data_IF_762853395450
#
_entry.id   IF_762853395450
#
_cell.length_a   1.000
_cell.length_b   1.000
_cell.length_c   1.000
_cell.angle_alpha   90.00
_cell.angle_beta   90.00
_cell.angle_gamma   90.00
#
_symmetry.space_group_name_H-M   'P 1'
#
loop_
_entity.id
_entity.type
_entity.pdbx_description
1 polymer ?
#
# COMPACT_ATOMS: atom_id res chain seq x y z
N UNK A 1 23.10 -2.23 12.27
CA UNK A 1 22.97 -3.39 13.50
C UNK A 1 22.90 -4.46 13.22
N UNK A 2 23.24 -5.49 14.15
CA UNK A 2 22.87 -7.15 13.53
C UNK A 2 21.65 -7.34 12.64
N UNK A 3 21.24 -8.57 12.23
CA UNK A 3 19.88 -8.80 11.89
C UNK A 3 19.17 -9.86 13.46
N UNK A 4 18.16 -9.12 13.79
CA UNK A 4 17.60 -9.79 14.43
C UNK A 4 15.95 -10.52 13.77
N UNK A 5 15.52 -11.54 14.87
CA UNK A 5 14.02 -11.77 13.96
C UNK A 5 13.05 -10.99 14.31
N UNK A 6 12.02 -10.69 13.74
CA UNK A 6 10.93 -9.62 13.69
C UNK A 6 9.77 -10.03 13.07
N UNK A 7 8.85 -10.15 13.73
CA UNK A 7 7.28 -10.28 13.16
C UNK A 7 7.24 -8.90 12.48
N UNK A 8 6.41 -9.19 11.49
CA UNK A 8 6.29 -8.58 10.63
C UNK A 8 5.88 -6.92 11.33
N UNK A 9 4.53 -7.07 11.98
CA UNK A 9 3.42 -5.73 12.34
C UNK A 9 4.36 -5.26 13.54
N UNK A 10 5.52 -6.23 14.45
CA UNK A 10 6.07 -5.82 15.07
C UNK A 10 7.01 -4.54 14.86
N UNK A 11 7.62 -4.99 13.72
CA UNK A 11 8.56 -4.65 12.66
C UNK A 11 8.23 -2.89 12.26
N UNK A 12 6.71 -3.21 12.14
CA UNK A 12 6.46 -1.98 11.56
C UNK A 12 6.28 -0.95 12.19
N UNK A 13 6.19 -1.27 13.70
CA UNK A 13 5.48 -0.71 14.75
C UNK A 13 7.07 0.17 15.21
N UNK A 14 8.16 -0.69 15.62
CA UNK A 14 9.34 -0.15 15.73
C UNK A 14 9.94 0.72 14.56
N UNK A 15 10.10 0.02 13.33
CA UNK A 15 10.87 0.79 12.43
C UNK A 15 9.86 2.37 12.57
N UNK A 16 9.11 2.91 12.67
CA UNK A 16 8.05 4.06 12.78
C UNK A 16 8.46 5.12 14.38
N UNK A 17 8.64 3.86 14.81
CA UNK A 17 9.24 4.73 16.29
C UNK A 17 10.50 5.32 15.99
N UNK A 18 11.41 4.49 15.40
CA UNK A 18 12.82 4.63 14.88
C UNK A 18 12.85 5.59 13.87
N UNK A 19 11.68 5.88 12.90
CA UNK A 19 11.60 7.12 12.12
C UNK A 19 11.01 8.38 12.56
N UNK A 20 11.22 8.49 13.65
CA UNK A 20 10.93 9.48 14.71
C UNK A 20 9.40 9.95 14.80
N UNK A 21 8.34 8.90 14.77
CA UNK A 21 6.62 8.97 15.27
C UNK A 21 7.31 9.49 16.67
N UNK A 22 5.88 10.56 16.78
CA UNK A 22 5.64 11.57 17.87
C UNK A 22 4.24 11.34 18.50
N UNK A 23 3.41 11.19 17.79
CA UNK A 23 2.12 10.29 17.82
C UNK A 23 1.77 9.10 17.55
N UNK A 24 0.72 8.46 18.11
CA UNK A 24 -0.22 7.01 17.69
C UNK A 24 -1.20 7.56 18.46
N UNK A 25 -2.16 6.96 16.95
CA UNK A 25 -3.72 7.20 17.43
C UNK A 25 -4.69 5.93 16.60
N UNK A 26 -4.78 4.94 17.62
CA UNK A 26 -5.22 3.55 16.89
C UNK A 26 -6.40 3.13 17.77
N UNK A 27 -7.41 2.36 17.22
CA UNK A 27 -8.09 1.12 17.58
C UNK A 27 -7.81 -0.64 17.16
N UNK A 28 -8.14 -1.53 18.47
CA UNK A 28 -7.77 -2.61 18.34
C UNK A 28 -8.53 -3.15 17.11
N UNK A 29 -7.85 -4.35 15.75
CA UNK A 29 -8.69 -4.36 15.17
C UNK A 29 -7.38 -6.05 14.54
N UNK A 30 -7.95 -7.08 14.27
CA UNK A 30 -7.30 -7.78 13.49
C UNK A 30 -7.47 -8.30 12.04
N UNK A 31 -6.12 -8.28 11.74
CA UNK A 31 -4.65 -8.75 12.26
C UNK A 31 -3.71 -7.72 12.17
N UNK A 32 -4.00 -6.62 12.63
CA UNK A 32 -2.84 -5.29 13.07
C UNK A 32 -2.65 -5.45 14.66
N UNK A 33 -2.94 -5.92 15.40
CA UNK A 33 -3.45 -5.70 16.68
C UNK A 33 -1.66 -5.42 17.19
N UNK A 34 -1.31 -6.16 17.10
CA UNK A 34 0.58 -6.45 17.70
C UNK A 34 1.02 -4.69 17.23
N UNK A 35 0.42 -4.31 16.13
CA UNK A 35 1.18 -2.97 15.95
C UNK A 35 0.65 -2.19 17.13
N UNK A 36 -0.75 -1.94 17.92
CA UNK A 36 -0.73 -1.59 19.00
C UNK A 36 -0.50 -1.21 19.91
N UNK A 37 -0.54 -2.88 20.16
CA UNK A 37 -0.11 -3.44 21.53
C UNK A 37 1.99 -3.46 21.50
N UNK A 38 2.55 -3.57 20.56
CA UNK A 38 3.68 -2.87 20.60
C UNK A 38 4.24 -1.37 21.23
N UNK A 39 3.47 -0.15 20.63
CA UNK A 39 3.28 0.84 20.11
C UNK A 39 2.40 1.07 21.80
N UNK A 40 1.66 1.03 22.53
CA UNK A 40 1.07 0.84 23.95
C UNK A 40 2.25 0.83 24.70
N UNK A 41 3.07 0.50 24.77
CA UNK A 41 4.32 -0.07 25.77
C UNK A 41 5.50 1.09 25.26
N UNK A 42 6.02 0.67 23.66
CA UNK A 42 7.00 1.62 23.31
C UNK A 42 7.02 3.10 23.59
N UNK A 43 5.85 3.69 23.21
CA UNK A 43 5.45 5.15 23.12
C UNK A 43 5.87 5.78 24.41
N UNK A 44 4.67 5.41 25.26
CA UNK A 44 5.35 6.14 26.85
C UNK A 44 6.66 5.69 27.25
N UNK A 45 7.75 4.78 27.13
CA UNK A 45 8.50 4.70 27.71
C UNK A 45 9.39 5.98 26.99
N UNK A 46 9.22 6.44 25.59
CA UNK A 46 9.83 7.14 24.98
C UNK A 46 9.73 8.43 25.29
N UNK A 47 7.91 8.60 25.96
CA UNK A 47 7.40 10.13 26.75
C UNK A 47 7.09 10.70 25.19
N UNK A 48 6.57 9.55 24.39
CA UNK A 48 6.15 9.79 23.30
C UNK A 48 4.06 9.84 23.80
N UNK A 49 3.51 9.98 22.33
CA UNK A 49 2.03 10.43 22.48
C UNK A 49 1.92 8.99 22.17
N UNK A 50 0.25 7.90 22.87
CA UNK A 50 0.04 7.31 22.26
C UNK A 50 -1.74 6.91 23.09
N UNK A 51 -2.27 6.71 22.29
CA UNK A 51 -4.06 6.69 22.72
C UNK A 51 -4.67 5.97 21.97
N UNK A 52 -4.97 4.85 22.67
CA UNK A 52 -6.42 4.33 22.11
C UNK A 52 -7.61 4.50 21.98
N UNK A 53 -8.08 4.97 20.88
CA UNK A 53 -9.36 5.79 20.68
C UNK A 53 -10.54 4.72 21.04
N UNK A 54 -11.37 5.42 20.83
CA UNK A 54 -12.73 4.53 20.82
C UNK A 54 -13.52 3.85 19.83
N UNK A 55 -12.96 4.49 18.71
CA UNK A 55 -13.22 4.00 17.54
C UNK A 55 -11.96 4.44 16.67
N UNK A 56 -12.02 3.96 15.16
CA UNK A 56 -11.27 4.37 14.03
C UNK A 56 -11.52 5.85 13.46
N UNK A 57 -12.82 5.92 13.15
CA UNK A 57 -13.30 7.24 13.45
C UNK A 57 -12.69 8.56 14.57
N UNK A 58 -12.61 8.21 15.77
CA UNK A 58 -11.80 8.92 16.56
C UNK A 58 -10.32 8.63 16.35
N UNK A 59 -9.76 7.62 16.02
CA UNK A 59 -8.35 7.94 15.68
C UNK A 59 -7.69 8.58 14.40
N UNK A 60 -8.28 8.45 13.39
CA UNK A 60 -8.09 9.22 11.79
C UNK A 60 -8.66 10.70 12.07
N UNK A 61 -9.42 11.33 13.47
CA UNK A 61 -9.39 12.49 13.55
C UNK A 61 -8.39 13.59 14.73
N UNK A 62 -7.86 12.33 15.91
CA UNK A 62 -6.79 12.88 16.38
C UNK A 62 -5.49 12.69 15.43
N UNK A 63 -5.33 11.92 14.37
CA UNK A 63 -4.18 12.19 13.52
C UNK A 63 -4.14 13.17 12.78
N UNK A 64 -5.36 13.69 12.16
CA UNK A 64 -5.33 15.16 11.72
C UNK A 64 -5.36 16.39 12.52
N UNK A 65 -5.40 15.69 13.91
CA UNK A 65 -5.52 17.63 14.60
C UNK A 65 -3.99 17.54 15.24
N UNK A 66 -3.37 16.43 15.09
CA UNK A 66 -2.11 15.95 15.65
C UNK A 66 -1.32 16.75 14.02
N UNK A 67 -1.49 16.48 12.99
CA UNK A 67 -0.92 16.25 11.67
C UNK A 67 -0.95 17.67 11.34
N UNK A 68 -1.99 18.42 11.63
CA UNK A 68 -2.48 20.36 11.91
C UNK A 68 -1.29 21.12 12.90
N UNK A 69 -1.07 20.26 13.74
CA UNK A 69 -0.16 20.62 14.65
C UNK A 69 1.69 20.64 14.34
N UNK A 70 1.67 19.83 12.95
CA UNK A 70 3.07 19.44 12.41
C UNK A 70 3.40 18.80 13.17
N UNK A 71 2.97 17.71 13.94
CA UNK A 71 3.29 16.38 14.67
C UNK A 71 3.72 15.52 13.90
N UNK A 72 4.85 14.17 13.72
CA UNK A 72 4.74 13.01 13.40
C UNK A 72 3.98 12.28 13.38
N UNK A 73 2.96 11.63 12.75
CA UNK A 73 2.04 10.94 13.16
C UNK A 73 1.48 9.69 12.33
N UNK A 74 0.93 8.47 13.24
CA UNK A 74 0.50 7.25 12.47
C UNK A 74 -0.72 6.79 12.88
N UNK A 75 -1.46 6.08 12.43
CA UNK A 75 -2.48 5.87 12.44
C UNK A 75 -2.33 4.37 11.95
N UNK A 76 -3.01 2.82 12.72
CA UNK A 76 -3.04 1.27 12.00
C UNK A 76 -4.54 1.09 11.85
N UNK A 77 -5.16 0.47 10.97
CA UNK A 77 -5.96 -0.03 11.01
C UNK A 77 -6.32 -1.44 10.10
N UNK A 78 -7.04 -2.23 9.88
CA UNK A 78 -7.30 -3.40 9.10
C UNK A 78 -8.76 -2.96 8.47
N UNK A 79 -8.62 -3.28 7.04
CA UNK A 79 -9.61 -3.10 6.12
C UNK A 79 -10.91 -2.57 6.55
N UNK A 80 -12.10 -3.14 7.38
CA UNK A 80 -13.82 -2.27 7.90
C UNK A 80 -13.21 -0.85 8.80
N UNK A 81 -12.26 -1.36 9.39
CA UNK A 81 -11.50 -0.30 9.89
C UNK A 81 -10.97 0.79 9.44
N UNK A 82 -10.24 1.04 8.22
CA UNK A 82 -9.61 2.33 7.12
C UNK A 82 -10.67 2.47 6.87
N UNK A 83 -12.12 1.54 6.39
CA UNK A 83 -13.33 2.20 5.87
C UNK A 83 -13.92 3.38 6.41
N UNK A 84 -14.27 3.38 8.03
CA UNK A 84 -14.22 4.30 8.68
C UNK A 84 -13.79 5.72 8.87
N UNK A 85 -11.93 4.97 8.37
CA UNK A 85 -11.41 6.61 8.50
C UNK A 85 -11.42 7.30 7.41
N UNK A 86 -12.13 6.72 6.33
CA UNK A 86 -12.10 7.55 5.04
C UNK A 86 -12.82 9.49 4.64
N UNK A 87 -13.76 9.74 5.73
CA UNK A 87 -13.69 10.83 5.71
C UNK A 87 -12.19 11.47 5.85
N UNK A 88 -12.20 10.98 7.57
CA UNK A 88 -10.84 11.98 7.80
C UNK A 88 -9.47 11.55 6.98
N UNK A 89 -9.43 10.57 6.22
CA UNK A 89 -8.31 10.72 5.48
C UNK A 89 -8.63 11.66 4.25
N UNK A 90 -9.84 12.28 3.85
CA UNK A 90 -10.19 13.48 2.63
C UNK A 90 -10.02 14.60 3.32
N UNK A 91 -10.24 14.57 4.93
CA UNK A 91 -9.72 16.03 5.54
C UNK A 91 -8.64 16.27 5.39
N UNK A 92 -7.35 15.16 5.78
CA UNK A 92 -6.02 15.43 6.33
C UNK A 92 -5.52 15.53 4.41
N UNK A 93 -6.16 15.11 3.47
CA UNK A 93 -5.63 15.49 2.39
C UNK A 93 -6.09 16.56 1.34
N UNK A 94 -7.36 17.66 2.00
CA UNK A 94 -7.98 19.04 1.76
C UNK A 94 -7.12 19.58 2.54
N UNK A 95 -6.62 19.40 3.53
CA UNK A 95 -5.86 20.62 4.08
C UNK A 95 -4.06 20.15 4.39
N UNK A 96 -3.89 19.54 3.25
CA UNK A 96 -2.35 18.91 2.56
C UNK A 96 -1.78 19.06 3.81
N UNK A 97 -1.66 18.41 4.45
CA UNK A 97 -1.33 17.62 6.04
C UNK A 97 -0.59 16.34 5.91
N UNK A 98 0.92 16.30 6.44
CA UNK A 98 1.86 14.88 6.15
C UNK A 98 1.10 13.98 7.40
N UNK A 99 0.67 12.83 6.95
CA UNK A 99 0.71 11.68 7.87
C UNK A 99 0.43 10.14 7.03
N UNK A 100 1.17 9.26 8.24
CA UNK A 100 1.06 8.05 7.62
C UNK A 100 0.01 6.96 8.39
N UNK A 101 -0.50 6.39 7.09
CA UNK A 101 -1.44 5.16 7.43
C UNK A 101 -0.79 3.78 7.34
N UNK A 102 -1.16 2.47 8.15
CA UNK A 102 -0.91 1.13 8.07
C UNK A 102 -2.20 0.61 8.03
N UNK A 103 -2.27 -0.47 6.53
CA UNK A 103 -3.61 -1.20 6.46
C UNK A 103 -2.96 -2.51 6.38
N UNK A 104 -3.29 -3.33 7.65
CA UNK A 104 -3.25 -4.83 7.41
C UNK A 104 -4.24 -5.27 7.08
N UNK A 105 -4.67 -5.32 5.84
CA UNK A 105 -5.97 -5.55 5.25
C UNK A 105 -6.26 -7.47 5.05
N UNK A 106 -7.05 -7.93 5.20
CA UNK A 106 -7.99 -9.14 5.68
C UNK A 106 -9.15 -9.35 4.78
N UNK A 107 -9.47 -10.44 4.63
CA UNK A 107 -10.61 -11.10 3.86
C UNK A 107 -12.06 -10.29 4.12
N UNK A 108 -12.77 -9.95 3.13
CA UNK A 108 -13.44 -9.51 3.07
C UNK A 108 -14.81 -9.59 1.69
N UNK A 109 -16.10 -8.88 1.36
CA UNK A 109 -16.44 -7.95 2.25
C UNK A 109 -17.48 -8.31 3.53
N UNK A 110 -17.96 -7.05 4.16
CA UNK A 110 -18.61 -6.47 5.69
C UNK A 110 -17.46 -6.79 6.66
N UNK A 111 -17.91 -7.45 7.69
CA UNK A 111 -16.94 -8.29 8.53
C UNK A 111 -15.84 -9.36 8.11
N UNK A 112 -16.18 -9.94 7.18
CA UNK A 112 -15.23 -11.03 6.60
C UNK A 112 -15.00 -12.14 7.02
N UNK A 113 -13.50 -12.02 7.34
CA UNK A 113 -12.77 -13.04 8.26
C UNK A 113 -11.41 -12.52 8.80
N UNK A 114 -10.43 -12.96 9.22
CA UNK A 114 -9.08 -12.23 9.64
C UNK A 114 -7.96 -12.74 8.77
N UNK A 115 -8.33 -13.44 8.30
CA UNK A 115 -7.23 -14.04 7.32
C UNK A 115 -6.56 -12.99 6.02
N UNK A 116 -5.51 -13.59 5.53
CA UNK A 116 -4.74 -12.58 4.64
C UNK A 116 -5.66 -12.43 3.27
N UNK A 117 -5.22 -10.64 3.05
CA UNK A 117 -6.11 -10.39 1.85
C UNK A 117 -5.29 -8.88 1.24
N UNK A 118 -5.65 -8.98 -0.48
CA UNK A 118 -5.42 -7.79 -1.37
C UNK A 118 -6.34 -6.96 -1.77
N UNK A 119 -7.70 -7.46 -0.85
CA UNK A 119 -8.75 -7.00 -1.52
C UNK A 119 -9.11 -5.30 -0.97
N UNK A 120 -8.77 -4.47 -0.44
CA UNK A 120 -8.33 -3.58 -0.16
C UNK A 120 -7.94 -2.27 -1.24
N UNK A 121 -7.09 -3.08 -2.34
CA UNK A 121 -6.64 -2.21 -3.61
C UNK A 121 -6.92 -1.05 -4.27
N UNK A 122 -8.45 -1.19 -4.56
CA UNK A 122 -9.18 -0.24 -4.98
C UNK A 122 -9.34 0.94 -3.72
N UNK A 123 -9.95 0.64 -2.60
CA UNK A 123 -9.66 1.27 -1.70
C UNK A 123 -8.63 2.65 -1.07
N UNK A 124 -7.66 1.91 -1.43
CA UNK A 124 -6.21 2.03 -1.06
C UNK A 124 -5.90 3.47 -2.42
N UNK A 125 -6.02 3.10 -3.66
CA UNK A 125 -5.33 2.99 -5.20
C UNK A 125 -6.36 4.28 -5.57
N UNK A 126 -7.19 4.00 -5.56
CA UNK A 126 -8.72 4.65 -6.49
C UNK A 126 -9.48 5.44 -5.80
N UNK A 127 -9.18 5.79 -4.55
CA UNK A 127 -9.53 6.68 -3.33
C UNK A 127 -10.44 6.01 -3.14
N UNK A 128 -10.63 6.20 -1.32
CA UNK A 128 -11.82 5.51 -0.42
C UNK A 128 -12.41 6.58 0.44
N UNK A 129 -11.96 8.01 0.30
CA UNK A 129 -12.82 8.67 0.68
C UNK A 129 -14.06 10.05 -0.62
N UNK A 130 -13.75 10.83 -0.53
CA UNK A 130 -14.04 12.16 -1.66
C UNK A 130 -12.97 12.94 -1.59
N UNK A 131 -13.49 13.56 -3.01
CA UNK A 131 -12.42 14.53 -3.65
C UNK A 131 -11.35 14.25 -4.24
N UNK A 132 -11.03 15.03 -5.39
CA UNK A 132 -9.74 14.43 -6.24
C UNK A 132 -8.22 14.34 -5.55
N UNK A 133 -8.31 13.53 -4.65
CA UNK A 133 -6.91 13.32 -4.43
C UNK A 133 -6.54 12.12 -4.29
N UNK A 134 -5.06 11.53 -4.67
CA UNK A 134 -4.27 10.13 -4.41
C UNK A 134 -3.48 10.11 -3.29
N UNK A 135 -3.59 9.31 -2.60
CA UNK A 135 -2.48 8.68 -1.56
C UNK A 135 -1.42 8.06 -1.88
N UNK A 136 -0.04 8.29 -1.48
CA UNK A 136 0.83 7.49 -2.20
C UNK A 136 0.77 6.21 -1.25
N UNK A 137 0.75 5.45 -2.00
CA UNK A 137 1.02 3.77 -1.77
C UNK A 137 1.93 2.34 -1.42
N UNK A 138 2.57 2.09 -0.54
CA UNK A 138 3.39 1.55 -0.51
C UNK A 138 3.14 0.34 -0.03
N UNK A 139 3.71 -1.13 -0.53
CA UNK A 139 3.30 -2.45 -0.53
C UNK A 139 4.67 -3.08 -0.44
N UNK A 140 4.99 -3.87 0.91
CA UNK A 140 6.13 -4.62 1.48
C UNK A 140 6.13 -6.05 0.91
N UNK A 141 6.78 -6.87 0.96
CA UNK A 141 6.26 -8.34 0.59
C UNK A 141 7.46 -9.17 0.94
N UNK A 142 8.24 -8.27 2.15
CA UNK A 142 8.89 -8.89 3.09
C UNK A 142 9.10 -8.42 4.69
N UNK A 143 9.52 -8.81 5.76
CA UNK A 143 9.60 -7.75 7.33
C UNK A 143 10.91 -6.76 6.78
N UNK A 144 12.09 -7.15 6.11
CA UNK A 144 12.52 -5.98 5.78
C UNK A 144 12.25 -4.66 5.07
N UNK A 145 11.61 -5.30 4.10
CA UNK A 145 10.49 -4.11 3.38
C UNK A 145 9.88 -3.21 3.84
N UNK A 146 9.10 -4.00 4.87
CA UNK A 146 7.88 -3.27 5.69
C UNK A 146 9.14 -2.45 6.92
N UNK A 147 9.62 -2.97 7.05
CA UNK A 147 10.94 -1.66 7.90
C UNK A 147 10.98 -0.73 6.45
N UNK A 148 11.84 -0.86 5.68
CA UNK A 148 12.22 -0.21 4.93
C UNK A 148 11.07 1.02 4.07
N UNK A 149 10.24 0.39 4.07
CA UNK A 149 9.14 1.41 3.16
C UNK A 149 8.27 1.80 4.57
N UNK A 150 8.30 1.88 5.88
CA UNK A 150 7.81 2.30 7.24
C UNK A 150 8.77 3.66 7.07
N UNK A 151 9.78 3.81 7.11
CA UNK A 151 10.85 4.76 7.38
C UNK A 151 10.48 5.77 6.05
N UNK A 152 10.37 5.22 5.04
CA UNK A 152 10.17 6.25 3.53
C UNK A 152 9.07 6.93 3.92
N UNK A 153 7.77 5.96 4.52
CA UNK A 153 6.70 6.60 3.92
C UNK A 153 6.32 7.98 4.77
N UNK A 154 6.97 8.17 6.18
CA UNK A 154 7.10 9.55 6.73
C UNK A 154 7.87 10.12 5.71
N UNK A 155 9.39 10.24 5.34
CA UNK A 155 9.66 11.27 4.59
C UNK A 155 9.13 11.14 3.48
N UNK A 156 8.25 10.57 2.81
CA UNK A 156 7.40 10.83 1.13
C UNK A 156 6.09 11.64 2.04
N UNK A 157 5.27 11.64 2.89
CA UNK A 157 4.44 12.19 3.64
C UNK A 157 4.79 13.56 3.88
N UNK A 158 5.68 13.61 4.60
CA UNK A 158 6.72 15.28 4.53
C UNK A 158 7.20 15.95 3.82
N UNK A 159 7.48 14.99 2.65
CA UNK A 159 8.17 15.61 1.05
C UNK A 159 7.03 16.50 0.56
N UNK A 160 6.15 15.56 0.44
CA UNK A 160 4.82 15.92 -0.31
C UNK A 160 3.50 16.48 0.35
N UNK A 161 3.92 16.26 1.28
CA UNK A 161 2.35 17.35 2.41
C UNK A 161 1.02 16.46 1.92
N UNK A 162 1.65 15.10 1.86
CA UNK A 162 0.67 13.85 1.87
C UNK A 162 0.36 13.45 2.58
N UNK A 163 -1.04 12.10 2.64
CA UNK A 163 -1.17 10.59 2.79
C UNK A 163 0.05 9.71 2.51
N UNK A 164 0.71 8.86 2.67
CA UNK A 164 0.89 7.49 2.79
C UNK A 164 0.92 6.37 3.43
N UNK A 165 0.15 5.81 2.78
CA UNK A 165 -0.22 4.70 3.12
C UNK A 165 0.53 2.99 3.03
N UNK A 166 0.64 2.61 3.88
CA UNK A 166 1.92 0.97 3.72
C UNK A 166 0.54 0.01 3.71
N UNK A 167 0.46 -0.53 2.69
CA UNK A 167 -0.74 -1.54 2.73
C UNK A 167 -0.04 -2.92 2.69
N UNK A 168 0.01 -3.93 3.65
CA UNK A 168 0.12 -5.31 3.76
C UNK A 168 -0.85 -6.45 3.87
N UNK A 169 -0.65 -7.41 4.01
CA UNK A 169 -1.99 -8.52 3.79
C UNK A 169 -0.88 -9.00 5.45
N UNK A 170 -2.48 -9.92 5.66
CA UNK A 170 -1.91 -10.62 7.41
C UNK A 170 -0.99 -11.56 7.21
N UNK A 171 -0.26 -12.05 5.82
CA UNK A 171 1.06 -12.90 5.93
C UNK A 171 1.81 -11.82 6.46
N UNK A 172 2.06 -10.92 5.56
CA UNK A 172 3.57 -10.28 5.92
C UNK A 172 3.54 -9.71 7.36
N UNK A 173 2.22 -9.10 8.04
CA UNK A 173 2.29 -8.72 9.12
C UNK A 173 2.63 -10.02 10.45
N UNK A 174 1.93 -11.08 9.94
CA UNK A 174 2.18 -12.45 11.07
C UNK A 174 3.56 -13.09 10.49
N UNK A 175 4.31 -13.30 9.55
CA UNK A 175 5.32 -13.65 9.34
C UNK A 175 6.67 -13.12 10.38
N UNK A 176 7.78 -13.90 9.96
CA UNK A 176 8.93 -14.15 11.42
C UNK A 176 9.97 -13.81 10.24
N UNK A 177 10.85 -12.96 9.91
CA UNK A 177 12.15 -12.98 9.19
C UNK A 177 13.39 -12.40 10.08
N UNK A 178 14.62 -12.83 9.67
CA UNK A 178 16.02 -11.94 10.19
C UNK A 178 15.32 -10.46 9.39
N UNK A 179 15.41 -9.45 10.15
CA UNK A 179 15.76 -8.19 10.00
C UNK A 179 16.63 -7.04 10.76
N UNK A 180 17.08 -6.08 9.45
CA UNK A 180 17.83 -5.04 10.31
C UNK A 180 16.82 -4.17 10.46
N UNK A 181 16.79 -3.55 11.79
CA UNK A 181 16.41 -2.29 11.87
C UNK A 181 17.12 -1.19 11.51
N UNK A 182 16.71 0.26 11.48
CA UNK A 182 17.24 1.62 10.95
C UNK A 182 17.61 1.97 13.03
N UNK A 183 18.38 2.71 12.42
CA UNK A 183 19.43 3.88 13.74
C UNK A 183 17.69 4.61 13.69
N UNK A 184 17.91 4.96 15.45
CA UNK A 184 16.74 5.86 16.21
C UNK A 184 17.40 7.10 15.78
N UNK A 185 16.25 7.68 15.15
CA UNK A 185 16.31 9.17 14.51
C UNK A 185 15.96 9.68 16.02
N UNK A 186 16.44 10.97 16.05
CA UNK A 186 15.92 11.78 17.45
C UNK A 186 14.29 12.60 16.75
N UNK A 187 13.80 13.35 17.48
CA UNK A 187 12.67 13.69 17.11
C UNK A 187 13.38 15.31 16.82
N UNK A 188 12.83 15.48 15.68
CA UNK A 188 13.04 17.24 15.47
C UNK A 188 12.04 17.92 14.98
N UNK A 189 11.35 18.42 15.84
CA UNK A 189 10.55 18.89 15.40
C UNK A 189 10.81 20.06 14.21
N UNK A 190 10.51 20.19 13.27
CA UNK A 190 10.44 20.97 11.83
C UNK A 190 9.78 22.12 12.29
N UNK A 191 10.19 23.29 12.02
CA UNK A 191 9.20 24.37 12.15
C UNK A 191 9.06 24.71 10.69
N UNK A 192 7.88 23.83 10.55
CA UNK A 192 6.79 24.34 9.27
C UNK A 192 5.89 25.50 9.30
N UNK A 193 6.26 26.00 8.75
CA UNK A 193 5.52 27.14 7.88
C UNK A 193 4.18 27.19 8.25
N UNK A 194 3.58 26.14 7.73
CA UNK A 194 1.89 25.69 7.85
C UNK A 194 1.25 25.04 9.13
N UNK A 195 2.46 24.92 9.82
CA UNK A 195 1.90 24.27 10.99
C UNK A 195 1.06 24.66 12.08
N UNK A 196 -0.26 24.58 12.55
CA UNK A 196 -0.83 25.32 13.61
C UNK A 196 -1.06 25.01 14.88
N UNK A 197 0.58 24.92 15.52
CA UNK A 197 1.54 24.61 16.65
C UNK A 197 1.32 26.04 17.50
N UNK A 198 0.65 26.63 17.55
CA UNK A 198 0.48 27.68 17.83
C UNK A 198 1.15 29.53 17.64
N UNK A 199 0.31 30.78 18.21
CA UNK A 199 0.60 31.67 17.97
C UNK A 199 2.13 32.52 18.45
N UNK A 200 2.06 31.75 19.65
CA UNK A 200 3.16 32.27 20.75
C UNK A 200 3.28 33.78 20.94
N UNK A 201 2.79 34.61 19.72
CA UNK A 201 2.52 35.94 19.94
C UNK A 201 3.92 36.70 19.45
N UNK A 202 4.29 35.87 18.15
CA UNK A 202 6.31 36.08 17.78
C UNK A 202 5.39 35.66 16.02
N UNK A 203 4.36 35.71 15.75
CA UNK A 203 4.10 35.27 14.34
C UNK A 203 2.66 35.29 13.66
N UNK A 204 2.37 35.70 12.65
CA UNK A 204 0.79 35.97 11.89
C UNK A 204 0.30 34.54 12.25
N UNK A 205 -1.90 34.47 12.30
CA UNK A 205 -1.95 33.81 12.53
C UNK A 205 -2.00 32.32 11.05
N UNK A 206 -1.84 31.22 11.52
CA UNK A 206 -2.15 30.18 10.61
C UNK A 206 -3.08 29.62 10.27
N UNK A 207 -3.84 29.23 9.30
CA UNK A 207 -4.91 28.37 9.32
C UNK A 207 -4.96 27.43 8.38
N UNK A 208 -5.10 26.30 8.61
CA UNK A 208 -5.74 25.14 7.24
C UNK A 208 -6.79 24.79 7.35
N UNK A 209 -8.13 24.74 6.32
CA UNK A 209 -8.98 24.52 6.31
C UNK A 209 -9.13 23.87 4.52
N UNK A 210 -10.06 22.62 4.96
CA UNK A 210 -10.84 21.78 4.05
C UNK A 210 -12.13 21.91 3.88
N UNK A 211 -12.56 23.45 3.92
CA UNK A 211 -13.88 23.84 3.67
C UNK A 211 -13.52 25.14 2.66
N UNK A 212 -14.05 25.29 1.55
CA UNK A 212 -14.61 26.49 0.95
C UNK A 212 -15.47 26.28 0.24
N UNK A 213 -15.60 27.98 0.57
CA UNK A 213 -17.78 28.08 0.33
C UNK A 213 -17.62 28.63 -0.97
N UNK A 214 -16.58 29.58 -1.76
CA UNK A 214 -16.62 29.49 -3.34
C UNK A 214 -15.91 28.46 -4.22
N UNK A 215 -16.56 27.71 -4.69
CA UNK A 215 -16.68 26.80 -5.61
C UNK A 215 -14.94 27.09 -6.70
N UNK A 216 -14.67 28.15 -7.31
CA UNK A 216 -13.54 28.96 -7.49
C UNK A 216 -12.04 28.04 -7.06
N UNK A 217 -12.21 28.40 -4.98
CA UNK A 217 -11.44 28.22 -4.30
C UNK A 217 -11.19 27.09 -3.88
N UNK A 218 -12.12 25.57 -3.96
CA UNK A 218 -11.87 24.28 -3.93
C UNK A 218 -10.80 24.12 -5.46
N UNK A 219 -11.50 24.52 -6.98
CA UNK A 219 -10.90 24.27 -7.58
C UNK A 219 -9.45 24.69 -7.81
N UNK A 220 -9.14 25.65 -7.51
CA UNK A 220 -7.53 26.15 -7.39
C UNK A 220 -7.01 25.17 -6.41
N UNK A 221 -7.20 24.67 -5.27
CA UNK A 221 -6.88 23.77 -4.37
C UNK A 221 -6.85 22.05 -4.87
N UNK A 222 -7.76 21.97 -5.44
CA UNK A 222 -7.50 20.62 -6.59
C UNK A 222 -6.57 20.44 -7.52
N UNK A 223 -6.42 21.71 -8.65
CA UNK A 223 -5.06 21.81 -9.26
C UNK A 223 -3.84 21.76 -8.86
N UNK A 224 -3.83 22.06 -7.44
CA UNK A 224 -2.58 22.37 -6.87
C UNK A 224 -2.64 20.76 -6.65
N UNK A 225 -3.22 20.12 -5.89
CA UNK A 225 -3.63 18.65 -5.42
C UNK A 225 -3.11 17.68 -6.90
N UNK A 226 -3.56 18.18 -7.59
CA UNK A 226 -2.97 17.25 -9.06
C UNK A 226 -1.70 17.33 -9.74
N UNK A 227 -1.68 18.65 -9.50
CA UNK A 227 -0.15 19.34 -10.00
C UNK A 227 1.21 18.30 -9.03
N UNK A 228 0.96 18.18 -7.68
CA UNK A 228 1.34 17.90 -7.07
C UNK A 228 1.75 16.01 -7.12
N UNK A 229 0.45 15.91 -7.19
CA UNK A 229 0.21 14.22 -7.59
C UNK A 229 0.89 13.91 -9.17
N UNK A 230 1.47 14.94 -10.16
CA UNK A 230 2.23 14.74 -11.22
C UNK A 230 3.67 14.28 -10.85
N UNK A 231 3.87 15.81 -10.04
CA UNK A 231 5.06 15.27 -9.32
C UNK A 231 5.68 14.01 -8.60
N UNK A 232 4.98 13.35 -8.03
CA UNK A 232 4.96 12.33 -7.11
C UNK A 232 5.16 11.22 -8.52
N UNK A 233 4.13 11.08 -9.35
CA UNK A 233 4.47 10.18 -10.62
C UNK A 233 5.29 10.24 -10.84
N UNK A 234 6.20 11.21 -11.13
CA UNK A 234 7.56 11.39 -11.71
C UNK A 234 8.34 11.01 -11.08
N UNK A 235 8.46 10.68 -10.00
CA UNK A 235 9.52 10.61 -9.18
C UNK A 235 9.58 9.54 -8.03
N UNK A 236 8.85 9.34 -8.08
CA UNK A 236 8.27 7.93 -6.46
C UNK A 236 7.69 6.41 -6.79
N UNK A 237 7.62 6.46 -8.27
CA UNK A 237 7.29 5.19 -8.68
C UNK A 237 8.35 4.19 -8.58
N UNK A 238 8.34 2.63 -7.68
CA UNK A 238 9.40 1.84 -7.01
C UNK A 238 8.49 0.84 -7.55
N UNK A 239 9.93 -0.21 -7.97
CA UNK A 239 9.35 -1.85 -8.53
C UNK A 239 10.40 -2.72 -8.39
N UNK A 240 10.61 -3.81 -8.51
CA UNK A 240 11.63 -4.57 -8.13
C UNK A 240 11.24 -5.89 -10.09
N UNK A 241 12.62 -5.67 -10.60
CA UNK A 241 12.23 -6.63 -11.45
C UNK A 241 13.13 -7.92 -11.19
N UNK A 242 12.33 -9.22 -11.74
CA UNK A 242 12.90 -10.71 -11.85
C UNK A 242 12.96 -11.16 -12.88
N UNK A 243 14.05 -12.04 -13.70
CA UNK A 243 13.95 -11.90 -15.15
C UNK A 243 13.43 -11.29 -16.03
N UNK A 244 13.28 -10.52 -16.67
CA UNK A 244 12.33 -9.74 -17.44
C UNK A 244 13.22 -9.48 -18.94
N UNK A 245 14.42 -9.51 -18.71
CA UNK A 245 15.12 -8.89 -20.33
C UNK A 245 14.79 -9.49 -21.21
N UNK A 246 14.41 -11.51 -20.91
CA UNK A 246 14.41 -11.83 -22.11
C UNK A 246 12.73 -12.74 -21.79
N UNK A 247 11.96 -12.05 -20.91
CA UNK A 247 10.95 -12.30 -20.79
C UNK A 247 9.71 -12.53 -22.02
N UNK A 248 9.06 -13.71 -22.37
CA UNK A 248 7.94 -13.87 -23.27
C UNK A 248 6.20 -13.98 -22.48
N UNK A 249 6.83 -14.28 -21.28
CA UNK A 249 5.39 -14.14 -20.47
C UNK A 249 5.94 -12.94 -19.16
N UNK A 250 5.09 -11.96 -18.88
CA UNK A 250 5.69 -11.39 -17.82
C UNK A 250 4.20 -11.27 -16.73
N UNK A 251 4.93 -11.68 -15.13
CA UNK A 251 3.93 -11.73 -14.33
C UNK A 251 3.89 -10.48 -13.33
N UNK A 252 3.02 -9.77 -13.17
CA UNK A 252 2.25 -8.78 -12.55
C UNK A 252 2.11 -9.06 -10.86
N UNK A 253 2.72 -9.00 -9.63
CA UNK A 253 1.90 -9.01 -8.57
C UNK A 253 2.88 -8.37 -7.24
N UNK A 254 2.13 -8.17 -6.67
CA UNK A 254 2.48 -7.25 -5.31
C UNK A 254 2.18 -8.25 -3.78
N UNK A 255 3.07 -7.14 -3.14
CA UNK A 255 3.27 -8.42 -1.80
C UNK A 255 3.29 -9.22 -1.71
N UNK A 256 2.39 -10.41 -0.82
CA UNK A 256 2.49 -11.79 -0.66
C UNK A 256 2.33 -12.34 -2.45
N UNK A 257 1.52 -12.00 -3.05
CA UNK A 257 1.28 -12.56 -3.85
C UNK A 257 2.88 -12.64 -5.62
N UNK A 258 3.23 -11.05 -5.18
CA UNK A 258 4.25 -11.16 -5.40
C UNK A 258 5.33 -12.16 -5.38
N UNK A 259 5.13 -12.23 -4.05
CA UNK A 259 6.82 -12.82 -3.19
C UNK A 259 6.70 -14.62 -4.19
N UNK A 260 5.34 -14.74 -3.33
CA UNK A 260 4.33 -16.16 -4.17
C UNK A 260 5.24 -16.45 -5.84
N UNK A 261 4.77 -15.70 -6.61
CA UNK A 261 4.94 -15.32 -7.85
C UNK A 261 6.28 -15.93 -8.31
N UNK A 262 7.45 -15.19 -7.08
CA UNK A 262 8.69 -15.38 -7.42
C UNK A 262 9.17 -16.81 -7.21
N UNK A 263 8.19 -17.40 -6.28
CA UNK A 263 9.11 -19.08 -6.27
C UNK A 263 8.31 -19.77 -7.61
N UNK A 264 7.39 -19.62 -8.18
CA UNK A 264 6.95 -20.03 -9.32
C UNK A 264 7.67 -19.89 -10.86
N UNK A 265 8.26 -18.16 -10.62
CA UNK A 265 9.03 -17.73 -11.44
C UNK A 265 10.45 -18.79 -11.81
N UNK A 266 10.75 -18.85 -10.94
CA UNK A 266 12.05 -19.35 -10.57
C UNK A 266 12.19 -21.27 -10.86
N UNK A 267 11.18 -21.46 -10.73
CA UNK A 267 10.79 -23.16 -11.03
C UNK A 267 10.40 -23.13 -12.94
N UNK A 268 9.37 -22.41 -13.19
CA UNK A 268 9.20 -22.27 -14.59
C UNK A 268 10.32 -22.37 -15.80
N UNK A 269 11.82 -20.97 -14.97
CA UNK A 269 12.95 -21.20 -15.64
C UNK A 269 14.09 -22.02 -15.21
N UNK A 270 13.95 -22.95 -14.60
CA UNK A 270 14.41 -23.89 -14.57
C UNK A 270 13.78 -25.00 -15.35
N UNK A 271 12.73 -25.28 -16.11
CA UNK A 271 12.52 -25.73 -16.74
C UNK A 271 12.24 -25.50 -18.19
N UNK A 272 12.84 -23.83 -18.40
CA UNK A 272 13.70 -23.68 -19.62
C UNK A 272 12.12 -22.55 -19.85
N UNK A 273 10.99 -21.77 -19.53
CA UNK A 273 10.41 -21.19 -20.04
C UNK A 273 10.54 -19.85 -19.31
N UNK A 274 10.59 -19.26 -20.60
CA UNK A 274 11.14 -17.91 -20.75
C UNK A 274 10.19 -16.48 -19.56
N UNK A 275 9.73 -17.21 -18.43
CA UNK A 275 8.92 -16.00 -17.51
C UNK A 275 9.77 -14.93 -16.76
N UNK A 276 8.88 -14.21 -16.15
CA UNK A 276 9.72 -12.84 -15.92
C UNK A 276 8.67 -11.84 -14.54
N UNK A 277 9.27 -11.66 -13.42
CA UNK A 277 8.15 -11.00 -12.70
C UNK A 277 8.56 -9.34 -12.24
N UNK A 278 7.50 -8.36 -12.81
CA UNK A 278 7.75 -7.29 -11.88
C UNK A 278 6.81 -7.18 -10.93
N UNK A 279 7.28 -6.86 -10.03
CA UNK A 279 6.64 -6.43 -8.14
C UNK A 279 6.44 -5.09 -8.39
N UNK A 280 5.10 -4.62 -8.19
CA UNK A 280 5.39 -3.02 -7.84
C UNK A 280 5.37 -3.15 -6.15
N UNK A 281 5.92 -2.19 -5.58
CA UNK A 281 6.80 -1.71 -4.41
C UNK A 281 5.21 -0.38 -4.29
N UNK A 282 5.39 0.78 -5.44
CA UNK A 282 4.49 1.13 -5.46
C UNK A 282 3.10 1.43 -5.87
N UNK A 283 2.21 1.41 -5.04
CA UNK A 283 0.85 0.77 -5.82
C UNK A 283 0.40 1.86 -6.58
N UNK A 284 0.49 3.02 -5.88
CA UNK A 284 0.13 4.45 -6.21
C UNK A 284 1.65 5.04 -5.55
N UNK A 285 2.11 5.80 -6.59
CA UNK A 285 1.58 5.84 -8.03
C UNK A 285 1.86 4.27 -8.82
N UNK A 286 1.17 3.80 -9.94
CA UNK A 286 1.35 2.64 -10.35
C UNK A 286 2.42 2.71 -11.54
N UNK A 287 3.01 1.75 -11.55
CA UNK A 287 4.47 1.29 -12.49
C UNK A 287 4.11 1.41 -13.83
N UNK A 288 3.25 2.26 -14.51
CA UNK A 288 2.21 2.09 -15.89
C UNK A 288 3.29 1.98 -16.55
N UNK A 289 4.38 3.59 -17.00
CA UNK A 289 5.65 3.29 -18.04
C UNK A 289 6.23 2.36 -18.37
N UNK A 290 6.76 1.16 -16.91
CA UNK A 290 7.22 0.08 -17.49
C UNK A 290 6.59 -1.00 -17.56
N UNK A 291 5.61 -0.98 -17.41
CA UNK A 291 4.39 -2.33 -18.00
C UNK A 291 4.03 -1.60 -19.47
N UNK A 292 4.15 -0.49 -20.06
CA UNK A 292 3.74 -0.24 -21.08
C UNK A 292 5.10 -0.61 -22.29
N UNK A 293 6.26 -0.53 -21.27
CA UNK A 293 7.65 -0.30 -22.44
C UNK A 293 7.57 -2.16 -22.50
N UNK A 294 7.02 -3.26 -21.31
CA UNK A 294 6.96 -4.45 -21.10
C UNK A 294 6.41 -5.18 -22.54
N UNK A 295 5.47 -4.04 -22.37
CA UNK A 295 3.99 -4.90 -23.10
C UNK A 295 4.20 -4.50 -24.62
N UNK A 296 5.46 -3.80 -25.21
CA UNK A 296 6.09 -3.55 -26.14
C UNK A 296 7.00 -4.92 -26.75
N UNK A 297 7.06 -5.67 -25.66
CA UNK A 297 8.17 -7.20 -25.77
C UNK A 297 7.77 -8.25 -25.48
N UNK A 298 6.73 -8.56 -24.55
CA UNK A 298 6.77 -9.58 -24.22
C UNK A 298 5.24 -10.20 -25.02
N UNK A 299 5.11 -11.32 -24.96
CA UNK A 299 3.61 -12.38 -25.56
C UNK A 299 2.48 -12.24 -24.44
N UNK A 300 2.56 -12.03 -22.86
CA UNK A 300 1.72 -12.16 -22.17
C UNK A 300 2.07 -11.32 -20.91
N UNK A 301 0.98 -11.23 -20.44
CA UNK A 301 0.79 -11.06 -19.07
C UNK A 301 0.17 -11.99 -18.33
N UNK A 302 0.07 -12.67 -17.08
CA UNK A 302 -0.27 -12.60 -15.86
C UNK A 302 -0.28 -11.99 -14.45
N UNK A 303 -1.36 -11.44 -14.08
CA UNK A 303 -1.75 -10.89 -12.85
C UNK A 303 -1.60 -11.54 -12.22
N UNK A 304 -1.36 -11.48 -11.15
CA UNK A 304 -1.69 -12.61 -9.80
C UNK A 304 -1.80 -11.62 -8.28
N UNK A 305 -2.90 -11.90 -7.83
CA UNK A 305 -3.52 -10.93 -6.76
C UNK A 305 -4.11 -11.69 -5.65
N UNK A 306 -4.58 -11.60 -4.40
CA UNK A 306 -5.48 -12.21 -3.33
C UNK A 306 -6.38 -11.36 -3.07
N UNK A 307 -7.33 -11.03 -4.89
CA UNK A 307 -8.50 -10.32 -4.64
C UNK A 307 -8.86 -10.91 -6.10
N UNK A 308 -9.87 -10.33 -6.66
CA UNK A 308 -10.90 -10.35 -7.71
C UNK A 308 -10.00 -9.79 -8.86
N UNK A 309 -9.22 -9.50 -9.10
CA UNK A 309 -8.85 -9.09 -10.24
C UNK A 309 -8.32 -7.31 -9.58
N UNK A 310 -8.15 -6.49 -8.89
CA UNK A 310 -8.42 -5.31 -8.49
C UNK A 310 -7.08 -4.34 -9.55
N UNK A 311 -5.89 -4.66 -9.09
CA UNK A 311 -4.59 -4.47 -9.72
C UNK A 311 -4.73 -5.06 -11.38
N UNK A 312 -5.42 -5.78 -11.75
CA UNK A 312 -5.49 -6.38 -13.35
C UNK A 312 -6.00 -5.28 -13.72
N UNK A 313 -7.23 -4.42 -13.53
CA UNK A 313 -7.71 -3.15 -14.88
C UNK A 313 -6.49 -2.40 -14.83
N UNK A 314 -5.50 -2.09 -13.67
CA UNK A 314 -4.04 -0.96 -13.85
C UNK A 314 -3.46 -1.58 -14.64
N UNK A 315 -3.18 -3.17 -14.68
CA UNK A 315 -2.17 -3.27 -15.49
C UNK A 315 -2.89 -3.66 -17.15
N UNK A 316 -3.74 -3.80 -16.76
CA UNK A 316 -4.91 -3.98 -18.52
C UNK A 316 -4.71 -2.25 -19.20
N UNK A 317 -5.29 -1.59 -18.42
CA UNK A 317 -4.66 -0.26 -18.98
C UNK A 317 -3.52 0.36 -19.53
N UNK A 318 -2.42 -0.28 -18.44
CA UNK A 318 -0.98 0.17 -19.10
C UNK A 318 -0.11 -0.21 -20.38
N UNK A 319 -1.08 -1.89 -20.18
CA UNK A 319 -0.45 -2.37 -21.63
C UNK A 319 -1.31 -2.19 -22.51
N UNK A 320 -2.75 -1.28 -22.48
CA UNK A 320 -4.04 -0.78 -23.88
C UNK A 320 -3.82 -2.11 -24.68
N UNK A 321 -3.93 -2.94 -24.32
CA UNK A 321 -4.45 -4.35 -25.30
C UNK A 321 -3.97 -5.12 -26.19
N UNK A 322 -2.25 -4.34 -26.13
CA UNK A 322 -1.00 -4.65 -27.25
C UNK A 322 -0.91 -6.19 -27.18
N UNK A 323 -0.94 -6.56 -26.24
CA UNK A 323 -0.76 -8.39 -25.87
C UNK A 323 -1.88 -8.54 -24.65
N UNK A 324 -2.11 -10.14 -25.02
CA UNK A 324 -3.49 -10.88 -23.72
C UNK A 324 -2.56 -10.06 -22.36
N UNK A 325 -3.98 -10.33 -21.63
CA UNK A 325 -3.30 -9.94 -19.67
C UNK A 325 -4.05 -11.47 -19.55
N UNK A 326 -3.95 -12.55 -18.69
CA UNK A 326 -4.64 -13.59 -17.87
C UNK A 326 -4.63 -13.01 -16.86
N UNK A 327 -5.25 -13.75 -16.16
CA UNK A 327 -5.67 -13.47 -14.34
C UNK A 327 -5.47 -14.60 -13.46
N UNK A 328 -5.06 -14.78 -12.16
CA UNK A 328 -5.29 -15.85 -11.57
C UNK A 328 -5.19 -15.23 -10.06
N UNK A 329 -6.31 -15.57 -9.55
CA UNK A 329 -6.65 -14.85 -8.11
C UNK A 329 -6.89 -16.17 -6.76
N UNK A 330 -6.44 -15.51 -6.02
CA UNK A 330 -7.74 -16.26 -4.75
C UNK A 330 -8.46 -15.17 -3.62
N UNK A 331 -9.55 -15.95 -3.15
CA UNK A 331 -10.48 -14.44 -2.58
C UNK A 331 -10.53 -15.17 -1.27
N UNK A 332 -10.97 -14.41 -0.28
CA UNK A 332 -11.87 -14.55 1.13
C UNK A 332 -10.60 -15.34 2.43
N UNK A 333 -9.69 -14.66 1.65
CA UNK A 333 -8.15 -14.94 2.55
C UNK A 333 -7.83 -16.10 2.45
N UNK A 334 -7.60 -17.50 1.25
CA UNK A 334 -6.91 -17.92 0.63
C UNK A 334 -5.82 -17.05 -0.10
N UNK A 335 -4.50 -18.06 0.05
CA UNK A 335 -3.63 -17.00 -0.33
C UNK A 335 -3.16 -18.19 -1.56
N UNK A 336 -2.56 -17.32 -2.94
CA UNK A 336 -1.99 -18.66 -3.62
C UNK A 336 -0.88 -19.68 -3.67
N UNK A 337 -0.63 -20.36 -4.35
CA UNK A 337 0.61 -21.31 -3.78
C UNK A 337 1.62 -21.13 -5.18
N UNK A 338 2.84 -21.49 -4.95
CA UNK A 338 3.45 -21.64 -6.09
C UNK A 338 3.36 -22.50 -7.15
N UNK A 339 2.57 -23.55 -6.95
CA UNK A 339 1.95 -24.85 -7.15
C UNK A 339 1.05 -23.82 -8.44
N UNK A 340 -0.02 -23.48 -8.09
CA UNK A 340 -0.92 -22.87 -8.68
C UNK A 340 -0.50 -22.13 -9.59
N UNK A 341 -0.06 -20.91 -9.45
CA UNK A 341 0.72 -19.57 -10.30
C UNK A 341 1.55 -20.58 -11.67
N UNK A 342 2.69 -21.78 -11.24
CA UNK A 342 3.24 -22.47 -12.15
C UNK A 342 2.64 -23.43 -12.90
N UNK A 343 1.19 -23.87 -12.70
CA UNK A 343 0.22 -24.29 -13.64
C UNK A 343 -0.56 -23.61 -14.57
N UNK A 344 -0.68 -21.77 -14.43
CA UNK A 344 -0.91 -21.06 -14.66
C UNK A 344 0.61 -20.72 -15.66
N UNK A 345 1.51 -20.62 -15.71
CA UNK A 345 2.60 -20.51 -16.72
C UNK A 345 2.46 -21.62 -17.61
N UNK A 346 2.62 -22.43 -17.29
CA UNK A 346 2.39 -23.79 -18.21
C UNK A 346 1.13 -23.73 -18.73
N UNK A 347 0.23 -23.04 -18.46
CA UNK A 347 -1.04 -23.51 -19.72
C UNK A 347 -0.45 -22.06 -20.34
N UNK A 348 -0.04 -20.86 -20.50
CA UNK A 348 -0.35 -19.61 -21.00
C UNK A 348 0.82 -20.19 -22.35
N UNK A 349 2.51 -20.78 -21.68
CA UNK A 349 2.88 -21.10 -22.65
C UNK A 349 2.45 -22.09 -23.79
N UNK A 350 1.72 -22.97 -23.34
CA UNK A 350 1.34 -24.10 -24.34
C UNK A 350 0.21 -23.67 -24.83
N UNK A 351 -0.83 -22.90 -24.79
CA UNK A 351 -1.91 -22.45 -25.26
C UNK A 351 -2.08 -20.89 -26.02
N UNK A 352 -2.26 -20.64 -26.78
CA UNK A 352 -2.76 -19.72 -27.84
C UNK A 352 -3.72 -18.76 -27.07
N UNK A 353 -3.46 -17.34 -26.52
CA UNK A 353 -4.05 -16.37 -25.77
C UNK A 353 -5.08 -15.80 -26.36
N UNK A 354 -6.33 -15.19 -25.97
CA UNK A 354 -6.82 -14.38 -26.63
C UNK A 354 -7.18 -12.91 -25.67
N UNK A 355 -6.97 -12.12 -26.47
CA UNK A 355 -7.06 -10.35 -26.31
C UNK A 355 -9.15 -10.05 -25.80
N UNK A 356 -9.81 -11.33 -26.54
CA UNK A 356 -11.21 -11.08 -26.57
C UNK A 356 -11.88 -11.46 -25.21
N UNK A 357 -11.23 -12.22 -24.73
CA UNK A 357 -12.69 -12.50 -23.48
C UNK A 357 -11.76 -11.73 -22.40
N UNK A 358 -12.59 -11.50 -21.51
CA UNK A 358 -12.13 -10.52 -19.95
C UNK A 358 -11.38 -11.65 -19.19
N UNK A 359 -9.76 -11.05 -18.72
CA UNK A 359 -8.98 -12.35 -17.72
C UNK A 359 -9.96 -12.58 -16.66
N UNK A 360 -10.56 -11.68 -15.83
CA UNK A 360 -11.57 -12.33 -15.19
C UNK A 360 -12.39 -13.64 -15.35
N UNK A 361 -13.28 -13.54 -16.00
CA UNK A 361 -14.08 -14.14 -16.98
C UNK A 361 -13.53 -15.68 -16.82
N UNK A 362 -12.44 -15.94 -17.93
CA UNK A 362 -11.63 -16.32 -18.18
C UNK A 362 -11.49 -17.65 -17.07
N UNK A 363 -10.94 -16.40 -15.57
CA UNK A 363 -10.68 -17.22 -14.35
C UNK A 363 -11.32 -17.77 -13.48
N UNK A 364 -12.94 -17.38 -13.85
CA UNK A 364 -13.86 -17.91 -13.18
C UNK A 364 -14.26 -19.01 -13.62
N UNK A 365 -14.16 -19.03 -14.92
CA UNK A 365 -14.31 -20.28 -15.49
C UNK A 365 -13.79 -21.51 -14.94
N UNK A 366 -12.61 -21.26 -15.33
CA UNK A 366 -11.55 -22.32 -14.50
C UNK A 366 -11.83 -22.80 -13.13
N UNK A 367 -11.82 -21.69 -12.41
CA UNK A 367 -12.12 -22.14 -10.68
C UNK A 367 -14.19 -22.63 -10.47
N UNK A 368 -14.55 -22.44 -11.83
CA UNK A 368 -15.41 -22.96 -10.84
C UNK A 368 -15.61 -24.76 -10.79
N UNK A 369 -14.81 -25.32 -10.78
CA UNK A 369 -14.61 -26.84 -10.82
C UNK A 369 -14.19 -26.85 -9.19
N UNK A 370 -13.96 -25.91 -8.48
CA UNK A 370 -13.58 -25.80 -7.41
C UNK A 370 -14.65 -25.37 -6.24
N UNK A 371 -15.26 -25.06 -6.78
CA UNK A 371 -16.83 -24.50 -6.20
C UNK A 371 -17.77 -25.55 -5.86
N UNK A 372 -17.49 -26.53 -6.86
CA UNK A 372 -18.61 -28.03 -7.12
C UNK A 372 -17.88 -28.88 -5.95
#
# INVERSE_FOLDING_TARGET
>A
MPKELWKGNEAIAEAAVRAGLEAYFGYPITPQTEILEYLSRRMPELGRAFVQAESELGAINMVYGAACAGVRVMSSSSSPGVSLMMEGISYIAGTEVPAVLVNVMRGGPGLGNIAPSQGDYNQAVHGGGHGDYQPIVLAPASVQEAIDLMVLSFELAEKYRAICMVILDGCVGQMMEPAQMPEMKPIQRANWDWATDGKMGKRERRILSSIYIEPVDEEITNLRLLNRWKTIQANEVRYKEYFLDDADIVIVGFGTAGRVALSAVREARAEGIKVGLLRPITVSPFPSDVIDQLAGRAEAFLVTEMNSGQMLEDVRLAVRGRVPVEFYGRLGGMVPFPDEILDEIHRMAKTKLSANVHPRDAWLERMAHVTA
#
